data_IF_465767001521
#
_entry.id   IF_465767001521
#
_cell.length_a   1.000
_cell.length_b   1.000
_cell.length_c   1.000
_cell.angle_alpha   90.00
_cell.angle_beta   90.00
_cell.angle_gamma   90.00
#
_symmetry.space_group_name_H-M   'P 1'
#
loop_
_entity.id
_entity.type
_entity.pdbx_description
1 polymer ?
#
# COMPACT_ATOMS: atom_id res chain seq x y z
N UNK A 1 19.11 4.01 -92.73
CA UNK A 1 18.50 5.13 -92.33
C UNK A 1 17.56 4.74 -91.07
N UNK A 2 17.73 4.52 -90.26
CA UNK A 2 16.58 3.98 -89.22
C UNK A 2 16.58 5.00 -87.93
N UNK A 3 15.40 5.55 -87.90
CA UNK A 3 15.67 7.11 -86.49
C UNK A 3 14.93 6.07 -85.71
N UNK A 4 15.80 5.73 -84.28
CA UNK A 4 15.44 5.01 -82.99
C UNK A 4 14.23 6.27 -82.23
N UNK A 5 13.25 6.00 -81.83
CA UNK A 5 12.58 6.85 -81.25
C UNK A 5 13.14 6.24 -79.67
N UNK A 6 13.20 7.33 -78.77
CA UNK A 6 13.32 6.85 -77.50
C UNK A 6 12.38 7.07 -76.67
N UNK A 7 11.47 5.99 -76.29
CA UNK A 7 9.99 6.34 -75.35
C UNK A 7 10.76 6.29 -73.74
N UNK A 8 10.12 7.63 -73.83
CA UNK A 8 10.37 7.93 -72.01
C UNK A 8 9.25 7.55 -71.53
N UNK A 9 9.65 6.02 -70.37
CA UNK A 9 8.40 5.83 -69.11
C UNK A 9 8.92 7.33 -68.16
N UNK A 10 7.85 7.51 -68.31
CA UNK A 10 7.44 8.08 -66.45
C UNK A 10 7.28 7.50 -65.80
N UNK A 11 8.62 7.10 -64.88
CA UNK A 11 8.55 6.51 -63.57
C UNK A 11 8.26 7.10 -62.63
N UNK A 12 6.78 6.98 -62.48
CA UNK A 12 6.35 7.24 -61.30
C UNK A 12 7.04 7.25 -59.56
N UNK A 13 7.29 7.68 -58.78
CA UNK A 13 8.32 7.24 -57.77
C UNK A 13 6.81 7.78 -56.69
N UNK A 14 6.33 6.57 -56.27
CA UNK A 14 5.29 6.54 -55.36
C UNK A 14 6.28 6.59 -53.78
N UNK A 15 6.64 7.85 -53.16
CA UNK A 15 7.32 8.21 -52.05
C UNK A 15 6.11 8.01 -50.86
N UNK A 16 6.18 6.36 -50.71
CA UNK A 16 5.36 6.11 -49.33
C UNK A 16 5.66 6.67 -48.13
N UNK A 17 5.19 7.69 -47.90
CA UNK A 17 5.36 8.73 -46.50
C UNK A 17 4.84 7.74 -45.39
N UNK A 18 5.76 7.08 -45.24
CA UNK A 18 5.39 5.91 -43.63
C UNK A 18 5.60 7.42 -42.40
N UNK A 19 4.44 7.85 -42.42
CA UNK A 19 4.46 8.67 -41.19
C UNK A 19 4.26 7.45 -39.74
N UNK A 20 5.38 7.65 -39.49
CA UNK A 20 5.88 6.76 -38.20
C UNK A 20 4.88 7.96 -37.11
N UNK A 21 3.66 7.69 -36.80
CA UNK A 21 2.89 8.53 -35.66
C UNK A 21 3.53 7.61 -34.53
N UNK A 22 4.91 8.02 -34.01
CA UNK A 22 5.66 7.83 -32.47
C UNK A 22 4.08 8.34 -31.78
N UNK A 23 3.53 7.77 -31.41
CA UNK A 23 2.50 8.32 -30.32
C UNK A 23 3.67 8.29 -28.84
N UNK A 24 3.94 9.38 -28.92
CA UNK A 24 4.71 9.44 -27.27
C UNK A 24 3.01 10.05 -26.66
N UNK A 25 2.77 8.69 -26.34
CA UNK A 25 2.05 8.80 -24.86
C UNK A 25 2.66 8.88 -23.53
N UNK A 26 2.37 10.67 -23.90
CA UNK A 26 2.48 11.03 -22.60
C UNK A 26 2.29 10.99 -21.68
N UNK A 27 3.16 9.91 -20.94
CA UNK A 27 2.70 9.08 -19.54
C UNK A 27 2.38 9.87 -18.72
N UNK A 28 0.89 9.78 -18.40
CA UNK A 28 0.24 10.34 -17.04
C UNK A 28 1.29 10.18 -16.13
N UNK A 29 1.19 11.47 -15.01
CA UNK A 29 1.98 11.18 -13.61
C UNK A 29 1.24 10.83 -13.11
N UNK A 30 1.86 9.86 -11.92
CA UNK A 30 0.49 9.03 -10.57
C UNK A 30 1.39 9.84 -9.48
N UNK A 31 -0.20 9.84 -8.68
CA UNK A 31 0.48 10.83 -7.47
C UNK A 31 0.00 10.04 -6.19
N UNK A 32 0.78 9.66 -5.32
CA UNK A 32 0.82 8.66 -4.34
C UNK A 32 1.37 9.41 -3.17
N UNK A 33 0.17 9.35 -2.28
CA UNK A 33 0.07 10.45 -1.32
C UNK A 33 0.46 9.28 -0.03
N UNK A 34 1.61 9.47 0.95
CA UNK A 34 2.12 8.83 1.97
C UNK A 34 1.83 9.38 3.30
N UNK A 35 0.92 9.16 3.89
CA UNK A 35 0.63 9.79 5.29
C UNK A 35 1.39 10.35 6.25
N UNK A 36 3.13 9.68 6.49
CA UNK A 36 3.82 10.51 6.78
C UNK A 36 5.25 9.58 5.94
N UNK A 37 5.75 10.51 5.07
CA UNK A 37 6.93 10.03 4.84
C UNK A 37 8.03 9.79 4.94
N UNK A 38 9.15 8.24 5.09
CA UNK A 38 10.11 8.10 5.21
C UNK A 38 10.55 7.75 3.84
N UNK A 39 12.45 7.52 4.11
CA UNK A 39 13.05 7.20 3.22
C UNK A 39 12.65 5.87 2.24
N UNK A 40 12.26 5.03 3.08
CA UNK A 40 11.91 3.23 2.83
C UNK A 40 10.73 3.69 2.26
N UNK A 41 10.08 4.04 2.38
CA UNK A 41 8.25 4.21 2.07
C UNK A 41 8.67 5.14 0.28
N UNK A 42 9.66 6.32 0.60
CA UNK A 42 9.63 6.78 -0.56
C UNK A 42 10.41 6.03 -1.96
N UNK A 43 11.61 5.71 -1.03
CA UNK A 43 12.25 4.51 -1.81
C UNK A 43 11.47 3.20 -2.48
N UNK A 44 10.38 2.40 -1.71
CA UNK A 44 9.69 1.46 -1.87
C UNK A 44 8.69 1.71 -3.16
N UNK A 45 8.42 3.42 -3.18
CA UNK A 45 7.05 3.46 -4.52
C UNK A 45 7.74 4.43 -5.29
N UNK A 46 9.37 4.55 -5.43
CA UNK A 46 9.42 5.58 -6.55
C UNK A 46 9.29 4.71 -7.70
N UNK A 47 9.07 5.58 -8.84
CA UNK A 47 9.01 5.52 -10.30
C UNK A 47 9.25 6.50 -10.94
N UNK A 48 9.64 6.33 -12.42
CA UNK A 48 10.12 7.60 -13.10
C UNK A 48 8.69 8.08 -13.42
N UNK A 49 7.59 7.65 -13.34
CA UNK A 49 6.32 8.49 -13.57
C UNK A 49 5.56 8.52 -12.49
N UNK A 50 5.84 8.92 -11.32
CA UNK A 50 5.14 9.11 -9.87
C UNK A 50 5.84 9.84 -9.20
N UNK A 51 4.87 10.55 -8.85
CA UNK A 51 4.63 11.87 -7.87
C UNK A 51 4.64 11.41 -6.23
N UNK A 52 5.41 11.34 -5.28
CA UNK A 52 5.12 10.99 -3.71
C UNK A 52 4.73 12.24 -3.04
N UNK A 53 3.92 12.32 -2.51
CA UNK A 53 3.56 13.66 -1.75
C UNK A 53 3.37 13.55 -0.04
N UNK A 54 3.87 13.84 0.60
CA UNK A 54 4.33 13.57 2.42
C UNK A 54 2.83 14.46 2.67
N UNK A 55 1.63 14.07 3.16
CA UNK A 55 0.70 14.47 3.70
C UNK A 55 0.41 14.84 4.98
N UNK A 56 2.01 14.86 5.68
CA UNK A 56 2.08 15.20 7.08
C UNK A 56 2.53 16.46 7.43
N UNK A 57 3.60 16.53 6.45
CA UNK A 57 3.89 17.80 6.29
C UNK A 57 3.23 18.96 5.44
N UNK A 58 2.30 18.47 4.93
CA UNK A 58 1.75 19.71 3.99
C UNK A 58 0.09 20.57 4.82
N UNK A 59 0.14 21.14 5.03
CA UNK A 59 -0.98 21.60 5.82
C UNK A 59 -2.02 22.16 5.09
N UNK A 60 -2.32 21.48 4.28
CA UNK A 60 -3.94 21.73 2.97
C UNK A 60 -4.07 20.03 2.60
N UNK A 61 -4.37 19.47 3.75
CA UNK A 61 -4.40 18.11 3.34
C UNK A 61 -5.66 17.97 1.75
N UNK A 62 -6.68 19.01 1.56
CA UNK A 62 -7.63 18.65 0.52
C UNK A 62 -6.66 18.98 -0.70
N UNK A 63 -6.23 19.86 -0.79
CA UNK A 63 -5.16 20.21 -1.81
C UNK A 63 -4.57 18.91 -2.23
N UNK A 64 -4.22 17.76 -1.78
CA UNK A 64 -3.32 17.09 -1.96
C UNK A 64 -4.25 15.69 -2.78
N UNK A 65 -5.34 15.67 -1.70
CA UNK A 65 -6.41 14.76 -1.99
C UNK A 65 -7.21 14.72 -3.48
N UNK A 66 -7.46 15.92 -4.14
CA UNK A 66 -7.76 16.14 -5.49
C UNK A 66 -7.01 15.43 -6.46
N UNK A 67 -5.57 15.25 -6.35
CA UNK A 67 -4.16 15.22 -6.70
C UNK A 67 -4.21 13.47 -6.73
N UNK A 68 -4.59 12.81 -5.69
CA UNK A 68 -4.47 11.29 -4.98
C UNK A 68 -4.97 10.13 -6.27
N UNK A 69 -3.76 9.66 -7.04
CA UNK A 69 -4.57 8.16 -7.13
C UNK A 69 -4.21 7.06 -6.77
N UNK A 70 -3.52 6.72 -5.48
CA UNK A 70 -3.65 6.32 -4.01
C UNK A 70 -2.82 6.93 -3.18
N UNK A 71 -3.26 5.72 -1.97
CA UNK A 71 -2.66 6.56 -0.60
C UNK A 71 -2.34 5.08 -0.48
N UNK A 72 -0.83 5.51 0.93
CA UNK A 72 -0.05 4.21 1.97
C UNK A 72 -0.52 5.15 2.84
N UNK A 73 -1.13 4.70 3.85
CA UNK A 73 -0.75 5.09 4.96
C UNK A 73 0.33 3.98 6.07
N UNK A 74 1.32 4.87 6.40
CA UNK A 74 3.14 4.39 7.01
C UNK A 74 2.74 3.49 8.29
N UNK A 75 3.67 2.92 8.81
CA UNK A 75 4.20 2.70 10.27
C UNK A 75 4.68 4.12 11.17
N UNK A 76 4.28 3.76 12.07
CA UNK A 76 4.65 4.80 13.49
C UNK A 76 4.43 4.50 14.54
N UNK A 77 3.51 5.75 15.32
CA UNK A 77 3.53 5.68 16.66
C UNK A 77 2.26 5.22 16.39
N UNK A 78 1.72 4.76 18.32
CA UNK A 78 0.03 4.41 18.11
C UNK A 78 -0.87 5.08 18.20
N UNK A 79 -2.07 4.09 17.57
CA UNK A 79 -3.38 4.76 17.64
C UNK A 79 -3.81 5.30 18.69
N UNK A 80 -4.37 6.37 19.55
CA UNK A 80 -5.00 7.02 20.64
C UNK A 80 -6.06 5.80 20.89
N UNK A 81 -6.08 5.40 21.94
CA UNK A 81 -7.27 4.13 22.28
C UNK A 81 -8.51 4.63 22.14
N UNK A 82 -8.78 6.16 22.53
CA UNK A 82 -9.96 6.95 22.27
C UNK A 82 -10.79 6.91 20.50
N UNK A 83 -9.95 6.38 20.16
CA UNK A 83 -10.34 6.22 18.73
C UNK A 83 -11.25 4.74 18.36
N UNK A 84 -10.57 3.67 18.87
CA UNK A 84 -11.91 2.83 19.16
C UNK A 84 -12.65 2.55 20.36
N UNK A 85 -12.90 3.45 21.71
CA UNK A 85 -13.65 3.40 22.69
C UNK A 85 -13.02 2.63 23.78
N UNK A 86 -11.74 2.42 24.01
CA UNK A 86 -10.63 2.26 25.07
C UNK A 86 -10.02 2.45 25.78
N UNK A 87 -10.48 2.75 26.48
CA UNK A 87 -9.93 3.62 28.36
C UNK A 87 -8.37 2.73 28.82
N UNK A 88 -8.99 1.68 28.79
CA UNK A 88 -8.07 0.40 29.38
C UNK A 88 -6.50 0.95 28.45
N UNK A 89 -6.19 0.68 27.59
CA UNK A 89 -5.27 0.28 26.59
C UNK A 89 -4.47 2.05 26.47
N UNK A 90 -4.85 3.45 27.48
CA UNK A 90 -4.48 4.49 27.58
C UNK A 90 -2.96 4.02 28.21
N UNK A 91 -3.17 3.28 29.16
CA UNK A 91 -2.16 3.11 30.44
C UNK A 91 -0.80 2.04 29.63
N UNK A 92 -1.27 1.59 28.70
CA UNK A 92 0.12 0.54 27.87
C UNK A 92 0.29 1.18 26.74
N UNK A 93 -0.18 2.07 26.33
CA UNK A 93 0.24 2.89 24.65
C UNK A 93 1.03 3.36 24.88
N UNK A 94 2.44 3.40 23.29
CA UNK A 94 3.74 4.19 23.54
C UNK A 94 3.10 5.59 23.42
N UNK A 95 3.97 6.43 22.51
CA UNK A 95 3.66 7.48 21.97
C UNK A 95 2.61 7.47 21.22
N UNK A 96 1.59 8.82 21.22
CA UNK A 96 0.44 8.44 20.64
C UNK A 96 0.69 10.69 19.99
N UNK A 97 0.14 10.48 18.68
CA UNK A 97 0.59 11.41 17.83
C UNK A 97 -1.20 11.60 16.97
N UNK A 98 -1.50 12.53 18.10
CA UNK A 98 -3.33 13.01 17.87
C UNK A 98 -3.35 14.04 16.50
N UNK A 99 -2.41 14.49 15.74
CA UNK A 99 -2.44 15.26 14.56
C UNK A 99 -2.26 13.95 13.42
N UNK A 100 -1.67 13.06 13.52
CA UNK A 100 -1.23 12.00 12.59
C UNK A 100 -3.00 10.94 12.83
N UNK A 101 -2.90 10.71 13.95
CA UNK A 101 -4.46 10.18 13.61
C UNK A 101 -5.61 10.86 13.04
N UNK A 102 -5.99 11.86 13.39
CA UNK A 102 -6.85 12.77 12.52
C UNK A 102 -6.34 12.68 10.61
N UNK A 103 -5.75 12.68 10.75
CA UNK A 103 -4.77 12.87 9.16
C UNK A 103 -5.12 11.56 8.75
N UNK A 104 -4.66 10.40 9.40
CA UNK A 104 -4.54 9.49 8.96
C UNK A 104 -5.98 9.20 8.65
N UNK A 105 -7.31 8.92 9.47
CA UNK A 105 -8.67 8.79 9.28
C UNK A 105 -9.09 9.61 8.55
N UNK A 106 -8.58 10.99 7.88
CA UNK A 106 -9.05 11.73 6.47
C UNK A 106 -8.58 10.74 5.47
N UNK A 107 -7.22 10.56 5.75
CA UNK A 107 -6.85 10.26 4.47
C UNK A 107 -7.42 8.66 3.87
N UNK A 108 -8.17 7.62 4.89
CA UNK A 108 -8.62 6.33 5.05
C UNK A 108 -10.24 6.50 4.36
N UNK A 109 -11.02 8.08 5.32
CA UNK A 109 -11.95 8.12 4.45
C UNK A 109 -12.24 8.74 3.32
N UNK A 110 -11.10 9.21 2.69
CA UNK A 110 -11.35 9.69 1.13
C UNK A 110 -11.22 9.01 0.22
N UNK A 111 -10.12 8.01 0.95
CA UNK A 111 -9.61 6.59 0.06
C UNK A 111 -10.91 5.80 -0.40
N UNK A 112 -11.59 5.49 0.91
CA UNK A 112 -12.41 4.44 0.80
C UNK A 112 -14.05 5.33 -0.23
N UNK A 113 -14.24 6.60 0.63
CA UNK A 113 -15.60 7.20 -0.51
C UNK A 113 -15.20 7.24 -1.98
N UNK A 114 -14.09 7.72 -1.95
CA UNK A 114 -13.58 7.70 -4.32
C UNK A 114 -13.06 6.70 -4.51
N UNK A 115 -13.29 5.39 -3.76
CA UNK A 115 -12.60 3.63 -4.29
C UNK A 115 -10.81 4.19 -4.51
N UNK A 116 -10.29 4.80 -4.38
CA UNK A 116 -8.93 5.17 -4.41
C UNK A 116 -8.09 3.92 -3.64
N UNK A 117 -7.30 3.19 -4.61
CA UNK A 117 -6.03 2.58 -3.73
C UNK A 117 -5.45 2.54 -2.66
N UNK A 118 -5.60 2.00 -1.60
CA UNK A 118 -4.98 2.00 -0.24
C UNK A 118 -4.39 0.60 0.17
N UNK A 119 -2.88 1.10 0.27
CA UNK A 119 -1.99 0.07 1.73
C UNK A 119 -2.13 0.86 2.77
N UNK A 120 -1.93 -0.11 3.84
CA UNK A 120 -2.00 0.01 5.31
C UNK A 120 -0.61 -0.75 5.51
N UNK A 121 0.58 0.03 6.00
CA UNK A 121 1.60 -0.74 6.69
C UNK A 121 1.85 -0.41 8.45
N UNK A 122 1.81 -1.30 9.34
CA UNK A 122 1.97 -1.77 10.52
C UNK A 122 0.78 -0.63 11.22
N UNK A 123 1.24 0.40 12.02
CA UNK A 123 0.28 1.84 12.23
C UNK A 123 -0.84 1.61 11.11
N UNK A 124 -0.43 1.72 10.22
CA UNK A 124 -2.07 2.08 8.83
C UNK A 124 -2.89 0.74 8.79
N UNK A 125 -2.07 -0.48 8.93
CA UNK A 125 -3.46 -1.54 9.22
C UNK A 125 -4.24 -1.18 10.38
N UNK A 126 -3.24 -1.11 11.11
CA UNK A 126 -4.49 -0.61 12.66
C UNK A 126 -5.14 0.46 12.08
N UNK A 127 -4.98 1.49 11.51
CA UNK A 127 -5.86 2.94 11.21
C UNK A 127 -6.68 1.99 10.43
N UNK A 128 -6.45 1.36 9.43
CA UNK A 128 -7.61 0.40 8.38
C UNK A 128 -8.74 0.47 9.22
N UNK A 129 -8.51 -0.95 10.41
CA UNK A 129 -9.43 -1.27 11.17
C UNK A 129 -9.97 -0.63 12.47
N UNK A 130 -9.32 0.14 12.39
CA UNK A 130 -10.06 1.40 13.57
C UNK A 130 -11.12 2.25 13.04
N UNK A 131 -10.56 2.83 12.15
CA UNK A 131 -11.39 3.37 10.95
C UNK A 131 -12.72 2.78 10.15
N UNK A 132 -12.46 1.62 10.48
CA UNK A 132 -13.84 0.80 9.78
C UNK A 132 -14.54 0.24 10.76
N UNK A 133 -14.60 0.68 12.44
CA UNK A 133 -15.13 0.15 13.51
C UNK A 133 -14.49 -1.06 14.21
N UNK A 134 -13.30 -1.54 13.68
CA UNK A 134 -12.50 -2.17 14.32
C UNK A 134 -11.66 -1.92 15.77
N UNK A 135 -10.83 -2.63 16.60
CA UNK A 135 -10.27 -2.20 18.12
C UNK A 135 -8.82 -3.17 18.12
N UNK A 136 -8.33 -2.50 18.92
CA UNK A 136 -6.58 -2.99 19.18
C UNK A 136 -6.79 -3.86 20.11
N UNK A 137 -5.15 -4.81 20.06
CA UNK A 137 -4.92 -5.00 21.58
C UNK A 137 -4.21 -3.99 21.70
N UNK A 138 -4.17 -3.45 22.99
CA UNK A 138 -3.23 -2.29 23.24
C UNK A 138 -1.68 -2.37 23.71
N UNK A 139 -1.51 -4.26 23.97
CA UNK A 139 -0.20 -4.58 23.95
C UNK A 139 -0.20 -6.11 24.30
N UNK A 140 -0.06 -6.41 23.17
CA UNK A 140 0.03 -7.91 22.73
C UNK A 140 0.87 -8.90 23.65
N UNK A 141 2.41 -8.53 24.07
CA UNK A 141 2.60 -9.19 25.45
C UNK A 141 1.64 -9.37 26.47
N UNK A 142 1.11 -8.40 26.72
CA UNK A 142 0.46 -8.16 28.26
C UNK A 142 -1.23 -8.96 28.03
N UNK A 143 -1.55 -8.73 26.95
CA UNK A 143 -2.93 -9.49 26.90
C UNK A 143 -2.98 -10.81 26.07
N UNK A 144 -1.87 -11.50 25.15
CA UNK A 144 -1.54 -12.80 24.29
C UNK A 144 -0.61 -13.29 24.72
N UNK A 145 0.27 -12.92 25.44
CA UNK A 145 1.29 -13.64 25.90
C UNK A 145 2.81 -13.26 25.00
N UNK A 146 3.69 -13.94 25.32
CA UNK A 146 5.05 -13.60 24.31
C UNK A 146 5.47 -14.87 23.32
N UNK A 147 4.79 -16.05 23.26
CA UNK A 147 4.85 -17.14 22.06
C UNK A 147 5.08 -16.85 20.75
N UNK A 148 4.89 -15.61 20.52
CA UNK A 148 5.69 -14.96 18.94
C UNK A 148 5.82 -13.84 19.42
N UNK A 149 7.35 -13.32 19.48
CA UNK A 149 8.14 -11.77 19.32
C UNK A 149 7.63 -10.93 18.25
N UNK A 150 6.90 -10.20 18.56
CA UNK A 150 6.76 -8.97 17.45
C UNK A 150 7.20 -7.79 17.40
N UNK A 151 7.81 -7.55 18.78
CA UNK A 151 8.56 -6.48 19.12
C UNK A 151 9.58 -6.73 20.24
N UNK A 152 11.33 -5.78 19.75
CA UNK A 152 12.07 -6.52 20.90
C UNK A 152 12.99 -4.53 20.67
N UNK A 153 14.18 -4.54 21.49
CA UNK A 153 15.07 -3.65 21.32
C UNK A 153 15.47 -3.46 19.71
N UNK A 154 14.79 -3.84 18.78
CA UNK A 154 15.32 -3.27 17.31
C UNK A 154 14.20 -4.66 16.40
N UNK A 155 14.76 -4.88 14.89
CA UNK A 155 14.12 -5.67 14.22
C UNK A 155 13.96 -6.92 14.88
N UNK A 156 12.80 -7.76 14.61
CA UNK A 156 12.72 -8.86 14.90
C UNK A 156 11.87 -9.85 13.71
N UNK A 157 12.21 -10.58 13.81
CA UNK A 157 11.40 -11.63 12.82
C UNK A 157 10.70 -13.13 13.19
N UNK A 158 9.54 -12.93 12.30
CA UNK A 158 8.53 -14.24 12.81
C UNK A 158 8.14 -15.34 11.51
N UNK A 159 7.17 -16.35 12.11
CA UNK A 159 6.77 -16.69 10.96
C UNK A 159 5.59 -16.45 10.59
N UNK A 160 4.41 -16.23 9.94
CA UNK A 160 3.06 -15.94 9.53
C UNK A 160 2.63 -16.98 8.68
N UNK A 161 1.38 -17.38 8.88
CA UNK A 161 0.75 -18.20 8.17
C UNK A 161 -0.31 -17.99 7.58
N UNK A 162 -0.61 -18.48 6.02
CA UNK A 162 -1.51 -17.60 5.18
C UNK A 162 -2.77 -18.73 5.57
N UNK A 163 -3.81 -17.72 5.91
CA UNK A 163 -5.54 -18.29 6.06
C UNK A 163 -6.16 -18.73 5.50
N UNK A 164 -6.16 -17.64 3.83
CA UNK A 164 -6.55 -17.47 2.63
C UNK A 164 -6.05 -16.94 1.33
N UNK A 165 -5.89 -16.96 0.67
CA UNK A 165 -5.59 -16.30 -0.64
C UNK A 165 -5.62 -15.15 -1.11
N UNK A 166 -4.34 -14.10 -1.47
CA UNK A 166 -4.30 -13.20 -2.04
C UNK A 166 -3.04 -12.62 -2.68
N UNK A 167 -3.10 -12.94 -3.60
CA UNK A 167 -2.07 -12.71 -4.71
C UNK A 167 -1.71 -11.30 -4.88
N UNK A 168 -2.41 -10.19 -4.05
CA UNK A 168 -2.02 -8.76 -4.16
C UNK A 168 -1.14 -8.86 -2.83
N UNK A 169 -0.80 -9.76 -1.97
CA UNK A 169 0.32 -9.52 -0.64
C UNK A 169 1.35 -10.63 -1.44
N UNK A 170 0.61 -11.80 -1.59
CA UNK A 170 1.43 -12.67 -1.77
C UNK A 170 1.51 -13.72 -2.79
N UNK A 171 2.44 -14.10 -3.16
CA UNK A 171 2.63 -15.16 -4.04
C UNK A 171 2.11 -16.41 -4.36
N UNK A 172 1.16 -17.03 -5.01
CA UNK A 172 0.51 -18.28 -4.84
C UNK A 172 1.41 -19.25 -4.68
N UNK A 173 0.94 -20.37 -3.97
CA UNK A 173 1.41 -21.32 -3.06
C UNK A 173 2.43 -21.13 -2.12
N UNK A 174 2.21 -19.74 -1.44
CA UNK A 174 2.92 -19.91 -0.05
C UNK A 174 1.70 -20.24 0.82
N UNK A 175 2.80 -21.07 1.92
CA UNK A 175 1.66 -21.43 3.39
C UNK A 175 2.38 -20.66 4.86
N UNK A 176 3.61 -20.74 4.39
CA UNK A 176 4.13 -19.86 5.75
C UNK A 176 5.31 -18.99 4.99
N UNK A 177 5.68 -17.69 5.65
CA UNK A 177 6.89 -17.23 5.54
C UNK A 177 7.03 -16.49 6.62
N UNK A 178 8.55 -15.44 6.77
CA UNK A 178 9.43 -15.13 7.39
C UNK A 178 8.95 -13.65 7.49
N UNK A 179 8.77 -12.93 8.15
CA UNK A 179 8.19 -11.56 8.27
C UNK A 179 9.07 -10.44 8.81
N UNK A 180 9.79 -9.43 8.55
CA UNK A 180 9.96 -8.54 9.92
C UNK A 180 8.69 -8.19 10.83
N UNK A 181 9.01 -7.26 11.87
CA UNK A 181 8.32 -6.99 12.79
C UNK A 181 8.82 -6.41 14.17
N UNK A 182 7.88 -4.75 14.14
CA UNK A 182 8.02 -3.69 14.99
C UNK A 182 7.13 -3.31 15.67
N UNK A 183 5.94 -4.39 16.03
CA UNK A 183 4.67 -3.60 16.84
C UNK A 183 4.30 -4.43 17.62
N UNK A 184 4.10 -4.03 18.70
CA UNK A 184 3.57 -4.32 19.96
C UNK A 184 1.74 -4.40 20.21
N UNK A 185 0.99 -3.49 19.05
CA UNK A 185 -0.15 -3.70 18.74
C UNK A 185 -0.63 -4.32 17.71
N UNK A 186 -2.30 -5.10 17.78
CA UNK A 186 -2.37 -5.83 16.76
C UNK A 186 -3.67 -5.32 16.89
N UNK A 187 -4.44 -6.07 15.79
CA UNK A 187 -6.07 -5.85 15.43
C UNK A 187 -6.62 -6.95 16.61
N UNK A 188 -7.61 -6.71 16.96
CA UNK A 188 -8.41 -7.36 18.00
C UNK A 188 -9.93 -7.62 17.33
N UNK A 189 -11.06 -6.56 17.09
CA UNK A 189 -11.68 -6.93 17.02
C UNK A 189 -12.10 -6.32 15.35
N UNK A 190 -12.30 -6.97 14.42
CA UNK A 190 -12.62 -6.23 13.12
C UNK A 190 -13.73 -6.67 12.27
N UNK A 191 -14.13 -5.41 11.72
CA UNK A 191 -15.18 -5.87 10.84
C UNK A 191 -15.40 -6.90 9.66
N UNK A 192 -16.89 -6.90 10.11
CA UNK A 192 -16.83 -8.02 8.59
C UNK A 192 -16.51 -8.02 7.59
N UNK A 193 -16.34 -6.88 6.78
CA UNK A 193 -16.15 -5.91 5.65
C UNK A 193 -13.94 -6.28 5.05
N UNK A 194 -13.48 -6.53 6.69
CA UNK A 194 -12.20 -7.22 6.44
C UNK A 194 -11.91 -8.47 6.73
N UNK A 195 -11.29 -9.18 5.81
CA UNK A 195 -10.52 -10.27 5.45
C UNK A 195 -9.47 -10.67 6.08
N UNK A 196 -9.05 -11.45 7.13
CA UNK A 196 -7.83 -11.89 7.10
C UNK A 196 -7.19 -13.07 6.28
N UNK A 197 -5.68 -12.64 5.67
CA UNK A 197 -5.05 -13.36 5.06
C UNK A 197 -4.04 -14.23 5.04
N UNK A 198 -3.28 -13.87 6.56
CA UNK A 198 -2.26 -14.15 7.22
C UNK A 198 -2.37 -13.77 8.70
N UNK A 199 -1.92 -15.07 9.29
CA UNK A 199 -1.75 -15.00 10.82
C UNK A 199 -0.47 -15.18 11.52
N UNK A 200 -0.27 -14.55 12.58
CA UNK A 200 1.30 -15.00 13.10
C UNK A 200 0.79 -16.60 14.16
N UNK A 201 1.63 -17.20 14.57
CA UNK A 201 1.38 -18.41 15.03
C UNK A 201 0.82 -18.03 16.45
N UNK A 202 0.71 -17.40 17.60
CA UNK A 202 -0.59 -16.82 17.97
C UNK A 202 -1.38 -15.90 17.84
N UNK A 203 -2.06 -16.60 16.45
CA UNK A 203 -3.58 -15.74 16.42
C UNK A 203 -3.59 -14.43 16.03
N UNK A 204 -2.18 -13.53 15.98
CA UNK A 204 -2.41 -12.26 15.40
C UNK A 204 -2.68 -11.92 14.34
N UNK A 205 -3.55 -10.73 13.44
CA UNK A 205 -3.84 -11.25 12.24
C UNK A 205 -2.60 -10.00 11.40
N UNK A 206 -1.40 -10.35 10.72
CA UNK A 206 -0.60 -9.77 9.60
C UNK A 206 -0.56 -9.27 8.77
N UNK A 207 -2.10 -9.89 8.07
CA UNK A 207 -2.54 -9.56 6.43
C UNK A 207 -3.83 -9.39 6.75
N UNK A 208 -4.28 -8.37 6.10
CA UNK A 208 -5.76 -8.09 5.70
C UNK A 208 -5.93 -7.52 4.61
N UNK A 209 -7.23 -7.41 3.53
CA UNK A 209 -7.87 -6.92 2.80
C UNK A 209 -9.36 -6.65 2.89
N UNK A 210 -9.57 -5.79 2.20
CA UNK A 210 -11.06 -4.99 2.41
C UNK A 210 -11.73 -6.14 1.16
N UNK A 211 -12.61 -6.80 1.46
CA UNK A 211 -13.65 -7.49 0.83
C UNK A 211 -14.23 -6.44 -0.64
N UNK A 212 -14.04 -6.82 -1.70
CA UNK A 212 -14.40 -6.18 -3.44
C UNK A 212 -15.68 -5.41 -3.51
N UNK A 213 -16.63 -6.39 -2.18
CA UNK A 213 -17.72 -5.91 -2.48
C UNK A 213 -18.03 -4.40 -1.95
N UNK A 214 -17.03 -4.11 -0.94
CA UNK A 214 -16.71 -2.72 -0.37
C UNK A 214 -15.90 -1.96 -1.16
N UNK A 215 -14.80 -2.27 -1.42
CA UNK A 215 -13.70 -1.48 -2.07
C UNK A 215 -12.54 -2.41 -3.21
N UNK A 216 -12.54 -1.66 -4.50
CA UNK A 216 -11.77 -2.74 -5.02
C UNK A 216 -10.81 -2.99 -4.75
N UNK A 217 -10.00 -2.00 -3.94
CA UNK A 217 -8.15 -2.31 -3.17
C UNK A 217 -7.98 -1.37 -2.11
N UNK A 218 -8.37 -2.44 -1.54
CA UNK A 218 -7.70 -1.75 0.24
C UNK A 218 -6.87 -2.97 1.01
N UNK A 219 -5.68 -2.88 0.47
CA UNK A 219 -4.76 -3.91 1.43
C UNK A 219 -3.93 -3.66 2.32
N UNK A 220 -3.08 -4.34 3.45
CA UNK A 220 -2.98 -4.29 4.98
C UNK A 220 -2.49 -4.80 5.41
N UNK A 221 -0.60 -5.04 5.96
CA UNK A 221 0.14 -6.09 6.35
C UNK A 221 0.70 -5.31 7.88
N UNK A 222 0.76 -5.79 8.62
CA UNK A 222 1.47 -5.76 10.09
C UNK A 222 2.90 -5.55 10.20
N UNK A 223 3.30 -6.44 9.17
CA UNK A 223 5.10 -6.37 9.43
C UNK A 223 5.53 -5.23 7.85
N UNK A 224 6.63 -5.11 7.62
CA UNK A 224 7.53 -3.57 7.07
C UNK A 224 7.80 -4.38 5.47
N UNK A 225 6.80 -4.52 4.48
CA UNK A 225 7.30 -4.88 3.05
C UNK A 225 8.31 -3.52 2.70
N UNK A 226 8.04 -2.63 2.76
CA UNK A 226 9.14 -0.95 2.53
C UNK A 226 10.54 -1.54 3.00
N UNK A 227 10.75 -2.13 4.54
CA UNK A 227 12.14 -2.22 5.13
C UNK A 227 13.24 -4.06 4.20
N UNK A 228 11.92 -4.94 3.60
CA UNK A 228 12.44 -5.73 2.94
C UNK A 228 13.38 -5.40 1.78
N UNK A 229 14.19 -6.33 1.31
CA UNK A 229 14.97 -5.71 0.02
C UNK A 229 14.47 -5.31 -1.17
N UNK A 230 14.68 -5.12 -2.14
CA UNK A 230 14.03 -4.84 -3.51
C UNK A 230 13.69 -5.90 -4.48
N UNK A 231 14.93 -7.13 -3.86
CA UNK A 231 14.12 -8.49 -4.44
C UNK A 231 13.40 -9.74 -3.58
N UNK A 232 13.06 -8.90 -2.91
CA UNK A 232 11.98 -9.66 -1.89
C UNK A 232 10.22 -9.81 -2.31
N UNK A 233 9.88 -11.00 -2.60
CA UNK A 233 9.28 -11.66 -3.67
C UNK A 233 7.54 -10.23 -3.05
N UNK A 234 7.22 -9.96 -1.66
CA UNK A 234 6.14 -9.48 -0.92
C UNK A 234 6.59 -7.74 -1.21
N UNK A 235 8.12 -7.21 -0.77
CA UNK A 235 8.00 -6.27 -1.44
C UNK A 235 7.57 -5.65 -2.92
N UNK A 236 7.85 -6.52 -4.10
CA UNK A 236 7.77 -6.34 -5.54
C UNK A 236 6.32 -7.03 -5.94
N UNK A 237 5.35 -7.61 -4.99
CA UNK A 237 4.03 -8.35 -5.51
C UNK A 237 3.27 -7.02 -4.57
N UNK A 238 3.22 -6.64 -3.50
CA UNK A 238 2.53 -5.40 -3.20
C UNK A 238 2.80 -4.20 -3.69
N UNK A 239 3.94 -3.75 -3.99
CA UNK A 239 4.48 -3.00 -5.28
C UNK A 239 3.69 -2.88 -6.28
N UNK A 240 3.78 -3.81 -7.05
CA UNK A 240 3.34 -4.54 -8.54
C UNK A 240 1.51 -4.16 -8.49
N UNK A 241 1.13 -4.60 -7.53
CA UNK A 241 -0.33 -4.78 -7.29
C UNK A 241 -0.84 -3.44 -7.55
N UNK A 242 -0.27 -2.49 -6.35
CA UNK A 242 -1.07 -1.01 -6.21
C UNK A 242 -0.71 -0.40 -7.29
N UNK A 243 0.49 -0.46 -8.20
CA UNK A 243 0.91 0.20 -9.78
C UNK A 243 -0.27 -0.60 -10.30
N UNK A 244 -0.66 -1.59 -10.26
CA UNK A 244 -1.69 -1.77 -11.22
C UNK A 244 -2.77 -1.51 -11.07
N UNK A 245 -3.27 -0.94 -10.30
CA UNK A 245 -4.24 -0.51 -9.71
C UNK A 245 -4.55 1.10 -10.20
N UNK A 246 -3.39 1.71 -9.88
CA UNK A 246 -3.68 3.10 -9.76
C UNK A 246 -3.82 3.16 -11.33
N UNK A 247 -3.28 2.83 -12.11
CA UNK A 247 -3.25 3.17 -13.71
C UNK A 247 -4.36 2.64 -14.54
N UNK A 248 -5.48 2.33 -13.62
CA UNK A 248 -6.43 1.63 -14.44
C UNK A 248 -7.24 2.91 -14.49
#
# INVERSE_FOLDING_TARGET
>A
MTKNRTIMTKNTLFILIITIFSSCQKRELKTIILSKASENYVKWMEDDNTIILDAYTIKNTDSILVLADGIILTGGEDINPLQYNDTINLAVCGDINYQRDTLERKLFDFAFENKLPLIGVCRGMQMMNVASGGTLYGDIPTEIGTTVIHRNNGEVNHKIVLVDTCSLIFPNGTDTIMVNSWHHQGLKIMPNHLRVIARAFDGIPEAVVMKKSFHPFMIAVQFHPERLGKENVIHQTMKNSFYNEIVK
#
